data_IF_852178174521
#
_entry.id   IF_852178174521
#
_cell.length_a   1.000
_cell.length_b   1.000
_cell.length_c   1.000
_cell.angle_alpha   90.00
_cell.angle_beta   90.00
_cell.angle_gamma   90.00
#
_symmetry.space_group_name_H-M   'P 1'
#
loop_
_entity.id
_entity.type
_entity.pdbx_description
1 polymer ?
#
# COMPACT_ATOMS: atom_id res chain seq x y z
N UNK A 1 29.32 22.57 -11.02
CA UNK A 1 28.56 22.47 -11.69
C UNK A 1 27.41 21.05 -10.91
N UNK A 2 26.24 21.73 -10.81
CA UNK A 2 25.02 20.72 -10.14
C UNK A 2 24.95 20.01 -10.94
N UNK A 3 24.93 18.11 -10.46
CA UNK A 3 24.85 17.05 -11.10
C UNK A 3 23.19 17.06 -11.77
N UNK A 4 23.15 16.71 -12.91
CA UNK A 4 21.84 16.53 -13.51
C UNK A 4 21.53 15.61 -13.02
N UNK A 5 20.18 15.77 -12.53
CA UNK A 5 18.90 14.66 -12.09
C UNK A 5 19.05 13.37 -13.44
N UNK A 6 19.29 12.28 -12.37
CA UNK A 6 19.34 10.94 -13.52
C UNK A 6 17.97 10.91 -13.38
N UNK A 7 17.92 10.41 -14.77
CA UNK A 7 16.17 9.86 -15.11
C UNK A 7 16.01 8.39 -15.30
N UNK A 8 14.69 7.83 -15.55
CA UNK A 8 14.65 6.52 -15.43
C UNK A 8 14.12 6.20 -16.91
N UNK A 9 14.06 7.08 -17.49
CA UNK A 9 14.26 7.36 -19.38
C UNK A 9 15.65 6.85 -19.96
N UNK A 10 15.54 5.59 -19.57
CA UNK A 10 16.99 4.98 -20.39
C UNK A 10 16.41 3.52 -21.56
N UNK A 11 16.44 4.39 -22.92
CA UNK A 11 15.98 3.84 -23.93
C UNK A 11 17.31 2.03 -23.95
N UNK A 12 16.54 1.36 -24.53
CA UNK A 12 17.07 0.05 -24.69
C UNK A 12 17.42 -0.75 -23.74
N UNK A 13 17.22 0.10 -22.00
CA UNK A 13 17.67 -0.83 -20.61
C UNK A 13 17.21 -2.22 -20.95
N UNK A 14 16.25 -2.94 -21.61
CA UNK A 14 16.01 -4.35 -21.41
C UNK A 14 17.37 -4.62 -21.90
N UNK A 15 18.00 -4.49 -23.11
CA UNK A 15 19.49 -4.99 -23.87
C UNK A 15 20.69 -5.03 -22.98
N UNK A 16 20.65 -3.96 -21.64
CA UNK A 16 21.68 -4.58 -20.67
C UNK A 16 21.61 -5.53 -20.01
N UNK A 17 23.04 -5.79 -19.98
CA UNK A 17 23.56 -6.63 -19.05
C UNK A 17 22.99 -6.49 -17.76
N UNK A 18 22.61 -7.71 -16.66
CA UNK A 18 22.40 -7.36 -15.45
C UNK A 18 23.16 -6.56 -14.56
N UNK A 19 24.85 -6.39 -15.12
CA UNK A 19 25.64 -6.10 -14.16
C UNK A 19 25.22 -4.95 -14.57
N UNK A 20 25.36 -3.66 -16.00
CA UNK A 20 25.28 -2.76 -16.54
C UNK A 20 23.67 -2.57 -15.85
N UNK A 21 22.37 -3.13 -15.41
CA UNK A 21 21.95 -2.46 -15.11
C UNK A 21 21.78 -2.66 -13.32
N UNK A 22 22.30 -3.16 -13.17
CA UNK A 22 22.29 -3.02 -11.82
C UNK A 22 23.62 -1.41 -11.38
N UNK A 23 24.31 -1.40 -11.66
CA UNK A 23 25.04 -0.32 -11.97
C UNK A 23 24.56 0.86 -12.58
N UNK A 24 23.58 0.99 -13.23
CA UNK A 24 22.57 1.88 -13.41
C UNK A 24 21.83 2.28 -11.79
N UNK A 25 20.87 1.64 -11.77
CA UNK A 25 20.26 1.59 -10.46
C UNK A 25 21.51 1.63 -9.04
N UNK A 26 22.24 1.35 -8.84
CA UNK A 26 23.34 1.34 -8.06
C UNK A 26 23.51 3.36 -7.82
N UNK A 27 23.43 3.37 -9.18
CA UNK A 27 24.04 4.63 -8.95
C UNK A 27 22.83 5.79 -9.05
N UNK A 28 21.39 5.63 -9.33
CA UNK A 28 20.32 6.73 -9.26
C UNK A 28 19.61 6.50 -7.71
N UNK A 29 19.56 5.11 -7.36
CA UNK A 29 19.18 5.07 -6.10
C UNK A 29 20.31 5.50 -5.34
N UNK A 30 21.46 5.47 -5.41
CA UNK A 30 22.68 5.80 -4.13
C UNK A 30 22.77 4.77 -3.54
N UNK A 31 22.82 3.44 -3.69
CA UNK A 31 22.98 1.91 -3.41
C UNK A 31 24.08 2.01 -2.77
N UNK A 32 24.14 1.24 -1.43
CA UNK A 32 25.85 1.52 -0.87
C UNK A 32 25.87 -0.31 -1.37
N UNK A 33 27.44 -0.23 -0.67
CA UNK A 33 27.97 -1.96 -0.59
C UNK A 33 26.90 -2.90 0.35
N UNK A 34 26.51 -2.67 0.90
CA UNK A 34 25.74 -3.59 1.91
C UNK A 34 24.53 -4.07 0.65
N UNK A 35 23.74 -2.72 0.29
CA UNK A 35 22.94 -3.11 -0.68
C UNK A 35 22.99 -3.86 -1.63
N UNK A 36 24.41 -3.43 -2.42
CA UNK A 36 24.85 -4.62 -3.97
C UNK A 36 24.99 -5.66 -2.90
N UNK A 37 25.50 -5.74 -1.90
CA UNK A 37 26.14 -7.56 -1.46
C UNK A 37 24.56 -8.39 -1.55
N UNK A 38 23.69 -7.48 -0.84
CA UNK A 38 22.42 -7.97 -0.58
C UNK A 38 21.51 -8.68 -2.37
N UNK A 39 21.89 -7.43 -3.15
CA UNK A 39 20.92 -8.06 -4.48
C UNK A 39 21.79 -9.60 -5.25
N UNK A 40 22.94 -8.77 -5.08
CA UNK A 40 23.98 -10.30 -5.57
C UNK A 40 23.65 -11.62 -4.44
N UNK A 41 23.18 -11.21 -3.59
CA UNK A 41 23.34 -12.85 -2.36
C UNK A 41 21.79 -13.32 -3.00
N UNK A 42 20.64 -12.25 -3.46
CA UNK A 42 18.74 -12.16 -3.65
C UNK A 42 19.59 -13.12 -5.44
N UNK A 43 20.21 -12.98 -5.97
CA UNK A 43 20.50 -13.10 -7.38
C UNK A 43 20.71 -14.80 -7.57
N UNK A 44 21.55 -15.05 -6.12
CA UNK A 44 22.46 -16.86 -6.18
C UNK A 44 21.39 -17.30 -5.46
N UNK A 45 20.12 -16.89 -4.88
CA UNK A 45 18.74 -18.11 -4.15
C UNK A 45 18.31 -18.98 -5.88
N UNK A 46 18.73 -20.09 -5.31
CA UNK A 46 18.40 -21.12 -6.32
C UNK A 46 16.69 -20.42 -6.92
N UNK A 47 16.52 -20.93 -7.86
CA UNK A 47 14.77 -20.66 -8.37
C UNK A 47 14.21 -21.91 -7.32
N UNK A 48 13.28 -21.32 -6.31
CA UNK A 48 12.53 -21.81 -5.04
C UNK A 48 11.40 -22.56 -5.84
N UNK A 49 11.77 -23.43 -7.04
CA UNK A 49 10.20 -24.10 -7.48
C UNK A 49 9.17 -24.75 -6.67
N UNK A 50 9.51 -25.08 -5.25
CA UNK A 50 9.00 -25.97 -4.40
C UNK A 50 8.20 -25.52 -3.08
N UNK A 51 8.23 -23.84 -3.06
CA UNK A 51 7.40 -23.39 -1.90
C UNK A 51 6.48 -22.99 -2.68
N UNK A 52 5.06 -22.96 -2.22
CA UNK A 52 3.49 -22.93 -2.50
C UNK A 52 3.59 -21.24 -3.37
N UNK A 53 4.02 -20.11 -3.04
CA UNK A 53 4.22 -19.11 -3.12
C UNK A 53 5.38 -18.01 -3.45
N UNK A 54 6.34 -18.26 -4.34
CA UNK A 54 7.86 -17.53 -4.00
C UNK A 54 8.04 -17.44 -5.49
N UNK A 55 8.35 -16.16 -5.65
CA UNK A 55 8.87 -15.78 -6.94
C UNK A 55 10.05 -15.35 -7.10
N UNK A 56 10.91 -15.42 -8.33
CA UNK A 56 12.18 -15.65 -8.70
C UNK A 56 12.66 -14.36 -9.12
N UNK A 57 14.12 -13.92 -9.52
CA UNK A 57 14.42 -12.96 -9.47
C UNK A 57 13.09 -11.19 -9.63
N UNK A 58 13.77 -10.58 -8.53
CA UNK A 58 12.63 -9.13 -8.98
C UNK A 58 13.10 -8.19 -10.25
N UNK A 59 12.57 -8.29 -10.69
CA UNK A 59 12.55 -7.29 -11.96
C UNK A 59 12.20 -5.87 -12.07
N UNK A 60 12.97 -4.89 -13.13
CA UNK A 60 12.77 -3.43 -12.55
C UNK A 60 12.18 -2.72 -13.73
N UNK A 61 10.83 -2.04 -13.50
CA UNK A 61 10.12 -1.56 -14.37
C UNK A 61 10.99 -0.12 -14.74
N UNK A 62 11.22 0.47 -15.58
CA UNK A 62 11.90 2.08 -15.88
C UNK A 62 10.98 2.69 -16.59
N UNK A 63 11.13 4.02 -17.46
CA UNK A 63 10.57 5.11 -17.29
C UNK A 63 9.34 5.98 -16.73
N UNK A 64 9.10 5.46 -15.76
CA UNK A 64 8.10 6.08 -14.58
C UNK A 64 8.78 7.69 -14.62
N UNK A 65 7.67 8.20 -14.80
CA UNK A 65 7.76 10.08 -14.16
C UNK A 65 6.45 9.86 -13.38
N UNK A 66 6.51 10.36 -12.11
CA UNK A 66 5.08 10.43 -11.34
C UNK A 66 5.44 11.89 -10.78
N UNK A 67 4.67 12.75 -10.77
CA UNK A 67 4.73 14.22 -10.12
C UNK A 67 6.00 14.60 -10.29
N UNK A 68 6.76 14.68 -11.72
CA UNK A 68 7.58 15.06 -11.82
C UNK A 68 8.58 14.62 -11.50
N UNK A 69 8.43 13.07 -11.09
CA UNK A 69 10.33 12.74 -10.51
C UNK A 69 10.01 11.56 -10.53
N UNK A 70 11.48 11.01 -11.12
CA UNK A 70 11.67 9.72 -12.25
C UNK A 70 11.82 8.30 -10.80
N UNK A 71 11.16 7.16 -11.27
CA UNK A 71 11.42 6.52 -10.16
C UNK A 71 11.83 4.93 -11.53
N UNK A 72 12.58 4.07 -10.43
CA UNK A 72 12.48 2.89 -11.17
C UNK A 72 12.38 2.14 -10.35
N UNK A 73 10.97 1.08 -10.74
CA UNK A 73 9.50 0.47 -10.19
C UNK A 73 10.18 -1.16 -9.98
N UNK A 74 10.48 -1.27 -8.25
CA UNK A 74 11.11 -3.24 -8.51
C UNK A 74 9.24 -3.83 -8.60
N UNK A 75 9.63 -4.58 -9.19
CA UNK A 75 8.45 -5.69 -10.08
C UNK A 75 9.18 -7.10 -9.23
N UNK A 76 7.96 -7.70 -8.62
CA UNK A 76 8.32 -9.36 -8.57
C UNK A 76 6.95 -10.04 -8.83
N UNK A 77 7.12 -10.65 -10.13
CA UNK A 77 6.52 -10.87 -10.44
C UNK A 77 6.84 -12.49 -11.56
N UNK A 78 6.11 -13.57 -12.02
CA UNK A 78 6.91 -14.62 -12.27
C UNK A 78 6.65 -14.09 -13.87
N UNK A 79 5.92 -13.68 -14.47
CA UNK A 79 5.35 -13.33 -15.94
C UNK A 79 6.43 -11.86 -16.51
N UNK A 80 7.61 -12.12 -17.50
CA UNK A 80 8.74 -11.19 -17.67
C UNK A 80 7.69 -10.33 -18.74
N UNK A 81 6.88 -10.83 -19.10
CA UNK A 81 5.72 -9.61 -20.16
C UNK A 81 5.16 -8.09 -19.50
N UNK A 82 4.80 -8.85 -18.20
CA UNK A 82 4.28 -7.33 -17.37
C UNK A 82 5.40 -6.20 -17.39
N UNK A 83 6.72 -6.71 -17.27
CA UNK A 83 7.06 -5.28 -16.88
C UNK A 83 7.77 -4.95 -17.92
N UNK A 84 8.06 -5.44 -19.00
CA UNK A 84 7.91 -5.20 -20.58
C UNK A 84 6.89 -4.02 -20.88
N UNK A 85 5.93 -4.64 -20.47
CA UNK A 85 4.47 -3.72 -20.80
C UNK A 85 4.46 -2.44 -20.23
N UNK A 86 4.70 -2.56 -18.99
CA UNK A 86 4.57 -1.29 -17.75
C UNK A 86 5.89 -0.19 -18.72
N UNK A 87 6.95 -0.63 -18.35
CA UNK A 87 8.50 -0.16 -18.83
C UNK A 87 7.67 0.91 -20.57
N UNK A 88 7.09 0.59 -21.03
CA UNK A 88 6.64 0.57 -22.61
C UNK A 88 5.45 1.79 -22.60
N UNK A 89 4.53 1.14 -21.42
CA UNK A 89 3.53 1.97 -21.10
C UNK A 89 3.95 3.22 -20.52
N UNK A 90 4.73 3.26 -19.54
CA UNK A 90 5.42 4.34 -18.46
C UNK A 90 6.28 5.23 -19.78
N UNK A 91 7.08 4.44 -20.89
CA UNK A 91 7.98 5.86 -21.94
C UNK A 91 6.60 6.77 -22.58
N UNK A 92 5.31 6.11 -22.94
CA UNK A 92 4.45 6.45 -24.00
C UNK A 92 3.93 7.64 -23.24
N UNK A 93 3.64 7.57 -21.58
CA UNK A 93 2.96 8.12 -20.82
C UNK A 93 3.87 9.37 -20.91
N UNK A 94 4.99 8.88 -20.62
CA UNK A 94 6.12 9.91 -20.13
C UNK A 94 6.75 11.26 -21.68
N UNK A 95 5.40 10.63 -23.36
CA UNK A 95 5.67 11.74 -23.71
C UNK A 95 4.96 12.75 -23.47
N UNK A 96 3.50 12.24 -22.65
CA UNK A 96 2.56 13.55 -22.82
C UNK A 96 3.13 14.18 -20.98
N UNK A 97 3.70 13.93 -20.34
CA UNK A 97 4.01 14.61 -18.98
C UNK A 97 4.18 13.64 -17.75
N UNK A 98 3.65 12.30 -17.76
CA UNK A 98 4.22 11.49 -17.00
C UNK A 98 2.71 11.35 -16.28
N UNK A 99 2.94 10.41 -15.26
CA UNK A 99 1.47 10.42 -14.42
C UNK A 99 1.80 11.72 -12.97
N UNK A 100 0.18 11.67 -13.45
CA UNK A 100 0.16 12.68 -11.73
C UNK A 100 -1.15 12.19 -10.98
N UNK A 101 -0.83 12.45 -9.99
CA UNK A 101 -1.32 11.51 -8.88
C UNK A 101 -1.22 12.47 -7.76
N UNK A 102 -2.01 12.68 -6.18
CA UNK A 102 -1.94 13.24 -5.31
C UNK A 102 -2.76 12.27 -4.34
N UNK A 103 -1.37 12.24 -2.98
CA UNK A 103 -2.58 11.51 -1.45
C UNK A 103 -3.32 12.18 -1.14
N UNK A 104 -4.06 11.15 -0.69
CA UNK A 104 -5.70 11.68 -0.07
C UNK A 104 -5.58 11.62 1.67
N UNK A 105 -4.14 10.77 2.24
CA UNK A 105 -4.30 10.59 3.13
C UNK A 105 -4.40 8.98 3.27
N UNK A 106 -3.88 8.85 4.48
CA UNK A 106 -3.47 7.18 4.82
C UNK A 106 -4.55 7.21 6.49
N UNK A 107 -5.98 6.66 6.07
CA UNK A 107 -7.00 6.13 7.41
C UNK A 107 -7.34 4.68 6.95
N UNK A 108 -7.01 3.93 7.48
CA UNK A 108 -7.68 2.34 7.95
C UNK A 108 -9.20 2.36 8.53
N UNK A 109 -9.97 1.72 8.47
CA UNK A 109 -10.94 1.24 8.45
C UNK A 109 -10.82 0.10 9.41
N UNK A 110 -11.03 0.33 11.10
CA UNK A 110 -11.43 -0.20 12.01
C UNK A 110 -12.76 -0.88 12.59
N UNK A 111 -13.15 -2.29 12.29
CA UNK A 111 -14.74 -2.49 12.71
C UNK A 111 -15.35 -3.25 13.45
N UNK A 112 -16.06 -2.47 14.02
CA UNK A 112 -16.65 -3.53 15.63
C UNK A 112 -18.08 -3.72 15.11
N UNK A 113 -18.16 -5.11 14.93
CA UNK A 113 -19.86 -5.60 14.65
C UNK A 113 -20.47 -5.59 16.37
N UNK A 114 -21.64 -5.16 16.42
CA UNK A 114 -22.48 -5.03 17.71
C UNK A 114 -23.74 -5.67 17.15
N UNK A 115 -24.08 -6.85 17.53
CA UNK A 115 -25.49 -7.57 17.50
C UNK A 115 -26.18 -7.44 18.61
N UNK A 116 -27.62 -7.75 18.63
CA UNK A 116 -28.44 -7.84 19.73
C UNK A 116 -29.53 -6.24 19.65
N UNK A 117 -28.78 -5.74 19.35
CA UNK A 117 -28.88 -4.07 19.11
C UNK A 117 -30.63 -3.68 18.66
N UNK A 118 -31.50 -3.27 19.94
CA UNK A 118 -33.19 -3.66 19.48
C UNK A 118 -33.36 -2.12 19.09
N UNK A 119 -32.81 -1.00 19.74
CA UNK A 119 -32.94 0.29 18.94
C UNK A 119 -31.92 1.15 18.44
N UNK A 120 -31.58 0.90 16.76
CA UNK A 120 -30.58 1.18 15.97
C UNK A 120 -30.30 2.75 16.18
N UNK A 121 -31.31 3.76 16.38
CA UNK A 121 -31.64 4.84 16.30
C UNK A 121 -30.91 5.30 17.78
N UNK A 122 -31.22 4.56 19.00
CA UNK A 122 -30.85 4.92 20.69
C UNK A 122 -29.54 4.66 20.02
N UNK A 123 -28.83 3.42 19.80
CA UNK A 123 -27.76 3.37 19.85
C UNK A 123 -26.45 4.10 19.32
N UNK A 124 -27.20 4.06 17.79
CA UNK A 124 -26.56 5.01 17.48
C UNK A 124 -25.71 7.06 18.29
N UNK A 125 -27.10 7.25 18.65
CA UNK A 125 -27.22 8.66 19.04
C UNK A 125 -25.91 8.22 20.59
N UNK A 126 -26.25 7.52 21.25
CA UNK A 126 -25.35 7.32 22.50
C UNK A 126 -24.09 6.77 22.11
N UNK A 127 -23.58 6.17 21.15
CA UNK A 127 -22.43 5.90 20.62
C UNK A 127 -21.59 7.19 19.95
N UNK A 128 -22.23 8.05 19.30
CA UNK A 128 -22.11 9.39 18.90
C UNK A 128 -21.65 10.33 20.27
N UNK A 129 -22.73 10.22 21.20
CA UNK A 129 -22.60 10.99 22.29
C UNK A 129 -21.49 10.45 22.84
N UNK A 130 -20.95 9.29 22.82
CA UNK A 130 -19.76 9.22 23.78
C UNK A 130 -18.24 9.27 22.30
N UNK A 131 -18.44 9.47 21.67
CA UNK A 131 -17.37 9.55 20.50
C UNK A 131 -16.26 9.97 20.98
N UNK A 132 -15.60 11.20 22.13
CA UNK A 132 -14.57 11.79 22.36
C UNK A 132 -13.84 10.55 23.59
N UNK A 133 -14.75 10.26 24.15
CA UNK A 133 -14.69 8.96 25.14
C UNK A 133 -13.88 7.83 24.12
N UNK A 134 -14.57 7.26 23.60
CA UNK A 134 -14.07 6.15 22.43
C UNK A 134 -12.93 6.43 21.85
N UNK A 135 -12.91 7.48 21.12
CA UNK A 135 -11.70 8.00 20.65
C UNK A 135 -10.32 7.81 21.50
N UNK A 136 -10.90 8.03 23.10
CA UNK A 136 -9.68 8.16 23.77
C UNK A 136 -9.15 7.46 24.37
N UNK A 137 -10.51 6.35 24.41
CA UNK A 137 -9.98 4.85 24.88
C UNK A 137 -9.34 4.10 23.40
N UNK A 138 -9.45 4.34 22.54
CA UNK A 138 -8.91 3.75 20.82
C UNK A 138 -7.28 4.18 20.91
N UNK A 139 -7.13 5.71 21.11
CA UNK A 139 -5.80 6.05 21.55
C UNK A 139 -5.30 5.62 22.30
N UNK A 140 -5.64 5.32 23.82
CA UNK A 140 -4.37 4.79 25.17
C UNK A 140 -3.88 3.24 23.84
N UNK A 141 -4.44 2.65 23.57
CA UNK A 141 -3.60 1.51 23.13
C UNK A 141 -2.67 1.80 22.39
N UNK A 142 -1.80 2.48 21.83
CA UNK A 142 -0.73 2.73 21.13
C UNK A 142 -0.51 4.53 21.36
N UNK A 143 -0.04 4.58 22.30
CA UNK A 143 1.10 5.71 22.74
C UNK A 143 1.78 6.43 21.43
N UNK A 144 2.40 5.71 20.86
CA UNK A 144 3.62 5.91 19.91
C UNK A 144 3.19 6.28 18.50
N UNK A 145 1.76 5.63 17.69
CA UNK A 145 0.99 6.47 17.15
C UNK A 145 0.53 7.76 17.35
N UNK A 146 0.18 8.21 18.84
CA UNK A 146 -0.21 9.44 18.95
C UNK A 146 0.86 10.21 18.87
N UNK A 147 1.95 10.38 19.57
CA UNK A 147 3.35 11.07 19.24
C UNK A 147 3.47 11.50 18.00
N UNK A 148 3.77 10.53 16.99
CA UNK A 148 3.74 10.66 15.62
C UNK A 148 2.19 11.35 14.79
N UNK A 149 1.76 11.91 15.54
CA UNK A 149 0.17 12.50 15.35
C UNK A 149 -0.47 11.26 14.39
N UNK A 150 -0.97 10.04 14.55
CA UNK A 150 -1.32 9.63 14.12
C UNK A 150 -2.64 8.90 14.99
N UNK A 151 -3.05 7.69 15.24
CA UNK A 151 -4.34 7.53 16.03
C UNK A 151 -5.57 7.52 15.27
N UNK A 152 -6.75 7.29 16.10
CA UNK A 152 -7.99 6.79 15.85
C UNK A 152 -8.23 8.35 15.87
N UNK A 153 -9.04 9.21 14.46
CA UNK A 153 -9.26 10.26 14.25
C UNK A 153 -10.99 10.67 14.07
N UNK A 154 -11.71 9.47 14.33
CA UNK A 154 -13.04 9.43 13.71
C UNK A 154 -13.59 8.22 13.79
N UNK A 155 -14.99 8.32 14.12
CA UNK A 155 -15.68 7.13 13.55
C UNK A 155 -17.16 7.25 13.12
N UNK A 156 -17.62 6.28 12.83
CA UNK A 156 -18.95 6.48 12.49
C UNK A 156 -19.65 4.75 12.71
N UNK A 157 -20.89 5.34 12.58
CA UNK A 157 -22.02 4.62 12.98
C UNK A 157 -22.70 3.79 11.88
N UNK A 158 -22.75 2.72 10.93
CA UNK A 158 -23.28 2.09 9.73
C UNK A 158 -24.50 1.36 10.47
N UNK A 159 -25.98 1.22 9.92
CA UNK A 159 -27.00 -0.24 10.03
C UNK A 159 -26.33 -0.60 8.87
N UNK A 160 -26.07 -2.22 9.04
CA UNK A 160 -26.48 -2.81 8.29
C UNK A 160 -27.41 -4.37 8.38
N UNK A 161 -27.72 -4.27 7.18
CA UNK A 161 -29.37 -5.37 6.68
C UNK A 161 -28.86 -6.50 6.14
N UNK A 162 -29.33 -7.44 6.83
CA UNK A 162 -28.66 -8.60 5.72
C UNK A 162 -28.91 -9.22 4.70
N UNK A 163 -28.25 -9.03 3.67
CA UNK A 163 -28.46 -9.40 1.79
C UNK A 163 -29.25 -10.41 1.56
N UNK A 164 -29.15 -11.78 2.65
CA UNK A 164 -29.87 -13.12 2.42
C UNK A 164 -30.94 -13.38 3.58
N UNK A 165 -32.13 -13.90 3.30
CA UNK A 165 -32.70 -14.80 4.24
C UNK A 165 -33.05 -16.10 3.97
N UNK A 166 -31.07 -16.09 4.19
CA UNK A 166 -31.45 -17.58 4.24
C UNK A 166 -31.86 -19.06 5.71
N UNK A 167 -32.07 -20.07 5.64
CA UNK A 167 -32.44 -20.48 6.54
C UNK A 167 -31.78 -20.06 8.24
N UNK A 168 -30.44 -19.66 7.76
CA UNK A 168 -29.83 -19.46 9.38
C UNK A 168 -29.85 -17.62 9.60
N UNK A 169 -30.90 -17.29 8.90
CA UNK A 169 -31.23 -16.12 8.70
C UNK A 169 -32.05 -14.89 9.89
N UNK A 170 -33.07 -16.24 10.34
CA UNK A 170 -33.45 -15.92 11.51
C UNK A 170 -32.65 -15.64 12.81
N UNK A 171 -31.12 -15.53 12.78
CA UNK A 171 -30.34 -14.79 13.67
C UNK A 171 -29.62 -13.88 12.97
N UNK A 172 -29.78 -13.49 11.71
CA UNK A 172 -29.13 -12.42 10.89
C UNK A 172 -30.05 -10.99 11.24
N UNK A 173 -30.16 -10.66 12.41
CA UNK A 173 -30.72 -9.66 12.70
C UNK A 173 -29.90 -8.08 12.08
N UNK A 174 -30.77 -6.82 11.78
CA UNK A 174 -29.89 -6.01 11.74
C UNK A 174 -28.70 -5.66 12.74
N UNK A 175 -27.71 -5.11 12.17
CA UNK A 175 -26.57 -5.23 13.08
C UNK A 175 -25.87 -3.86 12.72
N UNK A 176 -25.54 -3.27 13.96
CA UNK A 176 -24.57 -1.72 14.06
C UNK A 176 -23.10 -2.33 13.90
N UNK A 177 -22.43 -1.37 12.97
CA UNK A 177 -21.34 -1.46 12.47
C UNK A 177 -20.53 0.19 13.03
N UNK A 178 -19.92 -0.23 14.28
CA UNK A 178 -18.98 1.17 14.22
C UNK A 178 -17.62 1.28 13.60
N UNK A 179 -17.34 1.95 12.80
CA UNK A 179 -16.10 2.07 12.00
C UNK A 179 -15.26 2.90 12.67
N UNK A 180 -14.08 2.78 13.18
CA UNK A 180 -12.86 3.90 13.61
C UNK A 180 -12.27 4.13 12.36
N UNK A 181 -11.71 5.75 12.27
CA UNK A 181 -11.32 5.66 11.06
C UNK A 181 -9.58 5.90 11.61
N UNK A 182 -9.13 5.41 11.45
CA UNK A 182 -7.26 5.55 12.26
C UNK A 182 -6.17 6.00 11.22
N UNK A 183 -5.59 6.63 11.54
CA UNK A 183 -4.42 7.61 11.05
C UNK A 183 -3.29 6.23 11.58
N UNK A 184 -2.75 5.62 10.58
CA UNK A 184 -1.42 4.98 10.76
C UNK A 184 -0.28 5.22 10.05
N UNK A 185 0.02 6.39 9.86
CA UNK A 185 1.22 6.66 8.94
C UNK A 185 1.60 6.38 7.84
N UNK A 186 2.89 5.45 8.04
CA UNK A 186 3.49 4.81 6.94
C UNK A 186 3.09 3.15 7.16
N UNK A 187 2.67 2.84 8.33
CA UNK A 187 2.34 1.52 8.38
C UNK A 187 0.86 1.38 8.06
N UNK A 188 0.89 -0.22 6.98
CA UNK A 188 -0.70 -0.99 6.67
C UNK A 188 -1.70 -0.37 7.75
N UNK A 189 -1.63 -0.93 8.80
CA UNK A 189 -2.06 -1.20 10.10
C UNK A 189 -3.74 -1.84 9.84
N UNK A 190 -2.99 -3.14 9.99
CA UNK A 190 -4.31 -4.23 10.05
C UNK A 190 -4.05 -4.33 11.72
#
# INVERSE_FOLDING_TARGET
MARKPMTSSLPQFHQLSLAEKIKIIARFSSLTKEDLKLIRQYQKLPDFIDFENNIGPFKIASHFLVNDKDYFVPMEIEEPSVVAAASRAAKIIREGGGFFGRYLGNQMIGQLQLFGIKNFQKAKKEILKSKKEILKIANKTNEFLLKISGGAKDLEVRKVNPIRKNKFSNRARNFLVLHLFVDTKDAMGA
#
